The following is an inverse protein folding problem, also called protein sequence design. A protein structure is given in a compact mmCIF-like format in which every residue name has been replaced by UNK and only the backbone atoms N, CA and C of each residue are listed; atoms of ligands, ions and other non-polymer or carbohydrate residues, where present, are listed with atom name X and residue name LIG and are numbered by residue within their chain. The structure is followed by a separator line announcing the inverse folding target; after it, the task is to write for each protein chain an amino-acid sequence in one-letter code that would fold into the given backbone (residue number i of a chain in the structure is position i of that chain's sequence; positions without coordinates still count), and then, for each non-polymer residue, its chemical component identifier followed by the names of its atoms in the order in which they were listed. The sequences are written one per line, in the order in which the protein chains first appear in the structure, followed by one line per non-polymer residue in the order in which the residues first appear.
data_IF_300460222423
#
_entry.id   IF_300460222423
#
_cell.length_a   1.000
_cell.length_b   1.000
_cell.length_c   1.000
_cell.angle_alpha   90.00
_cell.angle_beta   90.00
_cell.angle_gamma   90.00
#
_symmetry.space_group_name_H-M   'P 1'
#
loop_
_entity.id
_entity.type
_entity.pdbx_description
1 polymer ?
#
# COMPACT_ATOMS: atom_id res chain seq x y z
N UNK A 1 -8.37 22.91 -4.75
CA UNK A 1 -8.96 21.54 -3.94
C UNK A 1 -7.58 20.56 -3.90
N UNK A 2 -6.89 20.36 -2.20
CA UNK A 2 -5.45 19.90 -2.43
C UNK A 2 -6.37 17.92 -2.34
N UNK A 3 -5.71 17.40 -3.17
CA UNK A 3 -6.02 15.69 -3.68
C UNK A 3 -5.36 14.76 -2.81
N UNK A 4 -5.61 13.79 -2.94
CA UNK A 4 -4.80 12.41 -1.27
C UNK A 4 -4.58 11.60 -2.24
N UNK A 5 -3.41 11.32 -2.25
CA UNK A 5 -2.64 9.95 -3.27
C UNK A 5 -2.88 8.80 -2.45
N UNK A 6 -3.41 7.82 -2.99
CA UNK A 6 -3.44 6.23 -2.17
C UNK A 6 -2.98 5.53 -3.52
N UNK A 7 -1.39 4.73 -2.44
CA UNK A 7 -0.72 4.13 -3.48
C UNK A 7 -1.10 2.61 -2.98
N UNK A 8 -1.76 1.82 -4.33
CA UNK A 8 -2.68 0.41 -3.80
C UNK A 8 -1.35 -0.38 -4.36
N UNK A 9 -0.89 -1.65 -3.45
CA UNK A 9 0.03 -2.95 -4.20
C UNK A 9 -0.60 -4.07 -4.28
N UNK A 10 -0.18 -4.83 -2.82
CA UNK A 10 -1.56 -5.98 -3.16
C UNK A 10 -2.56 -5.95 -2.28
N UNK A 11 -2.90 -4.97 -2.36
CA UNK A 11 -4.16 -4.30 -1.68
C UNK A 11 -5.26 -4.31 -2.34
N UNK A 12 -5.50 -4.47 -3.80
CA UNK A 12 -6.26 -4.01 -4.74
C UNK A 12 -7.93 -4.48 -4.32
N UNK A 13 -8.54 -3.53 -4.07
CA UNK A 13 -9.97 -3.42 -3.32
C UNK A 13 -10.22 -2.11 -3.20
N UNK A 14 -11.54 -1.70 -3.24
CA UNK A 14 -12.43 -0.01 -2.84
C UNK A 14 -12.94 -0.96 -1.37
N UNK A 15 -13.51 -1.44 -0.90
CA UNK A 15 -14.45 -1.73 0.29
C UNK A 15 -13.16 -2.17 1.11
N UNK A 16 -13.54 -1.62 2.46
CA UNK A 16 -12.86 -2.56 3.40
C UNK A 16 -11.25 -1.87 3.59
N UNK A 17 -10.54 -0.70 2.67
CA UNK A 17 -9.48 0.08 2.85
C UNK A 17 -9.22 0.98 3.50
N UNK A 18 -8.55 0.83 4.36
CA UNK A 18 -8.30 2.05 5.75
C UNK A 18 -7.45 3.19 4.75
N UNK A 19 -6.22 3.10 4.19
CA UNK A 19 -5.99 4.11 3.47
C UNK A 19 -6.80 5.19 2.12
N UNK A 20 -7.55 3.98 1.52
CA UNK A 20 -8.57 4.65 0.28
C UNK A 20 -9.41 5.63 1.69
N UNK A 21 -9.82 5.29 2.53
CA UNK A 21 -11.26 5.67 3.44
C UNK A 21 -10.42 6.97 4.27
N UNK A 22 -9.21 6.91 4.55
CA UNK A 22 -8.48 8.30 5.10
C UNK A 22 -8.26 9.04 4.07
N UNK A 23 -8.60 8.81 2.52
CA UNK A 23 -8.37 10.19 1.52
C UNK A 23 -9.65 10.31 0.92
N UNK A 24 -10.88 9.17 1.26
CA UNK A 24 -11.88 9.43 0.07
C UNK A 24 -12.90 11.13 0.63
N UNK A 25 -12.81 11.34 1.45
CA UNK A 25 -13.29 12.53 1.74
C UNK A 25 -12.60 14.08 0.96
N UNK A 26 -11.35 13.89 0.50
CA UNK A 26 -10.37 15.10 0.16
C UNK A 26 -10.07 14.75 -1.50
N UNK A 27 -10.74 13.90 -1.86
CA UNK A 27 -10.25 13.71 -3.43
C UNK A 27 -9.34 12.83 -3.92
N UNK A 28 -9.59 11.51 -3.60
CA UNK A 28 -8.50 10.57 -3.24
C UNK A 28 -8.05 10.41 -5.50
N UNK A 29 -6.87 10.24 -5.09
CA UNK A 29 -6.18 10.01 -6.90
C UNK A 29 -5.61 8.25 -6.28
N UNK A 30 -5.87 7.69 -7.39
CA UNK A 30 -5.62 6.31 -6.94
C UNK A 30 -3.70 6.13 -7.90
N UNK A 31 -2.90 5.17 -7.62
CA UNK A 31 -1.90 4.99 -8.15
C UNK A 31 -1.48 3.23 -8.05
N UNK A 32 -1.21 2.39 -9.28
CA UNK A 32 -0.30 1.63 -8.67
C UNK A 32 1.21 1.13 -9.63
N UNK A 33 2.14 1.08 -8.91
CA UNK A 33 3.38 0.85 -9.69
C UNK A 33 3.40 -0.94 -9.86
N UNK A 34 3.85 -1.35 -10.95
CA UNK A 34 3.87 -2.18 -11.20
C UNK A 34 5.60 -2.63 -11.93
N UNK A 35 6.06 -3.64 -10.95
CA UNK A 35 7.26 -4.11 -10.80
C UNK A 35 7.50 -4.83 -11.23
N UNK A 36 7.28 -5.95 -13.19
CA UNK A 36 7.56 -6.85 -13.60
C UNK A 36 8.84 -7.72 -13.05
N UNK A 37 9.73 -7.29 -13.23
CA UNK A 37 11.56 -7.67 -13.40
C UNK A 37 11.81 -7.82 -11.41
N UNK A 38 11.36 -7.13 -10.77
CA UNK A 38 11.31 -7.22 -8.78
C UNK A 38 10.40 -8.54 -8.69
N UNK A 39 9.42 -8.81 -9.08
CA UNK A 39 8.22 -9.59 -9.16
C UNK A 39 8.66 -11.31 -9.36
N UNK A 40 9.40 -10.68 -10.61
CA UNK A 40 9.93 -12.60 -11.17
C UNK A 40 11.33 -13.03 -10.30
N UNK A 41 12.34 -11.74 -9.84
CA UNK A 41 13.49 -11.90 -9.08
C UNK A 41 12.88 -12.77 -7.56
N UNK A 42 11.74 -12.32 -7.02
CA UNK A 42 10.51 -12.60 -5.84
C UNK A 42 10.13 -14.50 -6.23
N UNK A 43 10.16 -14.39 -7.12
CA UNK A 43 9.50 -16.19 -8.11
C UNK A 43 8.65 -16.22 -8.17
N UNK A 44 7.73 -14.88 -8.28
CA UNK A 44 5.81 -15.17 -8.55
C UNK A 44 6.14 -15.05 -10.05
N UNK A 45 6.02 -17.08 -10.34
CA UNK A 45 5.16 -16.95 -11.63
C UNK A 45 3.83 -16.26 -12.18
N UNK A 46 3.76 -16.74 -13.43
CA UNK A 46 2.46 -15.77 -14.63
C UNK A 46 1.47 -15.69 -13.86
N UNK A 47 0.70 -16.68 -13.47
CA UNK A 47 -0.70 -16.82 -13.02
C UNK A 47 -1.04 -15.92 -11.73
N UNK A 48 -0.09 -15.86 -10.84
CA UNK A 48 0.03 -14.76 -9.51
C UNK A 48 -0.12 -13.49 -10.36
N UNK A 49 0.83 -13.25 -11.67
CA UNK A 49 1.32 -12.08 -12.09
C UNK A 49 0.13 -11.57 -12.74
N UNK A 50 -0.65 -12.36 -13.59
CA UNK A 50 -2.15 -12.35 -14.49
C UNK A 50 -3.33 -11.72 -13.07
N UNK A 51 -3.36 -12.46 -12.22
CA UNK A 51 -4.58 -12.51 -11.23
C UNK A 51 -4.08 -11.27 -10.94
N UNK A 52 -3.03 -10.60 -10.39
CA UNK A 52 -2.99 -9.27 -9.53
C UNK A 52 -3.33 -8.12 -11.20
N UNK A 53 -2.81 -8.47 -12.85
CA UNK A 53 -3.06 -7.39 -13.41
C UNK A 53 -4.77 -7.41 -13.96
N UNK A 54 -5.43 -8.77 -13.56
CA UNK A 54 -6.67 -8.87 -13.73
C UNK A 54 -7.59 -7.96 -12.51
N UNK A 55 -6.74 -8.08 -11.08
CA UNK A 55 -7.20 -7.44 -10.24
C UNK A 55 -7.05 -6.14 -10.16
N UNK A 56 -5.99 -5.48 -11.13
CA UNK A 56 -5.61 -4.17 -10.95
C UNK A 56 -6.83 -3.32 -11.97
N UNK A 57 -7.68 -4.31 -13.21
CA UNK A 57 -8.38 -4.11 -14.06
C UNK A 57 -10.06 -3.90 -13.27
N UNK A 58 -10.33 -4.85 -12.68
CA UNK A 58 -11.25 -4.81 -11.77
C UNK A 58 -11.70 -3.65 -10.68
N UNK A 59 -10.02 -3.32 -10.14
CA UNK A 59 -10.12 -2.08 -8.90
C UNK A 59 -10.58 -0.76 -10.10
N UNK A 60 -9.91 -0.79 -10.83
CA UNK A 60 -10.12 0.60 -11.73
C UNK A 60 -11.52 0.62 -12.69
N UNK A 61 -12.09 -0.38 -12.90
CA UNK A 61 -13.75 -0.82 -13.10
C UNK A 61 -14.68 -0.20 -11.86
N UNK A 62 -14.00 -0.21 -11.06
CA UNK A 62 -15.22 0.33 -9.72
C UNK A 62 -14.82 1.51 -9.04
N UNK A 63 -13.16 1.92 -9.52
CA UNK A 63 -13.33 3.31 -9.18
C UNK A 63 -13.19 4.36 -9.69
N UNK A 64 -13.60 4.03 -11.38
CA UNK A 64 -14.52 4.45 -12.31
C UNK A 64 -15.89 4.84 -12.39
N UNK A 65 -16.40 3.59 -11.55
CA UNK A 65 -17.88 3.90 -10.71
C UNK A 65 -18.15 4.92 -9.94
N UNK A 66 -17.06 5.28 -8.82
CA UNK A 66 -16.92 6.56 -8.11
C UNK A 66 -16.16 7.60 -9.09
N UNK A 67 -16.25 8.05 -9.74
CA UNK A 67 -14.96 9.21 -10.58
C UNK A 67 -13.79 9.11 -9.86
N UNK A 68 -12.96 8.08 -9.71
CA UNK A 68 -11.83 8.26 -8.91
C UNK A 68 -11.21 7.84 -9.62
N UNK A 69 -9.51 8.24 -10.63
CA UNK A 69 -9.23 7.80 -11.73
C UNK A 69 -7.84 6.82 -10.67
N UNK A 70 -7.53 5.76 -11.69
CA UNK A 70 -6.21 4.97 -11.50
C UNK A 70 -5.35 5.23 -12.42
N UNK A 71 -4.46 5.85 -11.90
CA UNK A 71 -2.72 6.11 -12.72
C UNK A 71 -1.69 4.34 -12.24
N UNK A 72 -1.78 4.12 -13.44
CA UNK A 72 -0.97 3.11 -13.54
C UNK A 72 0.33 3.59 -13.83
N UNK A 73 1.49 2.95 -13.65
CA UNK A 73 2.73 3.37 -14.01
C UNK A 73 4.03 2.07 -13.34
N UNK A 74 4.38 1.65 -14.44
CA UNK A 74 5.69 0.63 -14.68
C UNK A 74 6.94 1.64 -14.08
N UNK A 75 7.37 0.19 -13.21
CA UNK A 75 9.04 0.70 -12.47
C UNK A 75 9.91 -0.66 -12.81
N UNK A 76 10.88 -0.53 -12.90
CA UNK A 76 11.78 -1.54 -13.00
C UNK A 76 12.07 -2.35 -11.62
N UNK A 77 12.58 -1.47 -11.05
CA UNK A 77 12.93 -2.17 -9.46
C UNK A 77 11.74 -1.08 -8.57
N UNK A 78 11.96 -1.13 -6.96
CA UNK A 78 11.30 -0.92 -5.99
C UNK A 78 11.75 0.43 -5.42
N UNK A 79 12.78 0.39 -5.54
CA UNK A 79 14.10 1.30 -5.74
C UNK A 79 13.43 2.62 -6.42
N UNK A 80 13.09 2.59 -7.27
CA UNK A 80 12.21 3.70 -8.09
C UNK A 80 10.86 3.95 -7.93
N UNK A 81 10.00 3.48 -6.99
CA UNK A 81 9.02 4.07 -6.02
C UNK A 81 9.12 5.68 -5.55
N UNK A 82 9.96 5.79 -4.98
CA UNK A 82 9.78 6.78 -4.27
C UNK A 82 10.28 7.95 -5.35
N UNK A 83 10.66 8.36 -6.61
CA UNK A 83 10.71 9.25 -7.25
C UNK A 83 9.37 9.09 -8.51
N UNK A 84 9.17 7.86 -8.88
CA UNK A 84 7.45 7.45 -9.59
C UNK A 84 6.50 8.17 -8.24
N UNK A 85 6.53 8.18 -7.51
CA UNK A 85 5.22 8.69 -6.54
C UNK A 85 5.96 10.12 -5.63
N UNK A 86 6.59 10.46 -6.08
CA UNK A 86 7.01 11.88 -5.85
C UNK A 86 6.49 12.97 -7.22
N UNK A 87 7.02 12.40 -7.98
CA UNK A 87 6.74 12.96 -9.43
C UNK A 87 5.08 12.95 -9.56
N UNK A 88 4.63 11.83 -9.24
CA UNK A 88 2.62 11.69 -9.38
C UNK A 88 1.78 12.63 -8.36
N UNK A 89 2.80 12.95 -6.86
CA UNK A 89 2.61 13.78 -6.16
C UNK A 89 2.55 15.06 -6.50
N UNK A 90 3.79 15.48 -7.37
CA UNK A 90 3.70 16.94 -7.74
C UNK A 90 2.95 17.43 -9.04
N UNK A 91 2.22 16.13 -9.92
CA UNK A 91 1.89 16.37 -11.01
C UNK A 91 0.48 16.72 -11.04
N UNK A 92 -0.21 16.21 -9.83
CA UNK A 92 -1.11 15.86 -9.37
C UNK A 92 -1.53 16.72 -7.90
N UNK A 93 -1.05 17.68 -7.48
CA UNK A 93 -0.61 18.67 -6.83
C UNK A 93 -1.23 17.68 -5.05
N UNK A 94 -0.90 16.59 -4.85
CA UNK A 94 -0.93 15.90 -3.95
C UNK A 94 -0.78 16.29 -2.11
N UNK A 95 -1.81 16.04 -1.68
CA UNK A 95 -1.11 16.85 0.15
C UNK A 95 -0.50 16.22 0.71
N UNK A 96 -0.93 14.93 0.62
CA UNK A 96 -0.84 13.65 1.61
C UNK A 96 -1.10 12.32 1.12
N UNK A 97 0.10 11.24 1.15
CA UNK A 97 0.35 9.97 0.68
C UNK A 97 -0.69 9.30 1.43
N UNK A 98 -1.01 8.44 1.45
CA UNK A 98 -1.51 7.45 1.98
C UNK A 98 -1.97 5.63 1.66
N UNK A 99 -0.72 5.30 2.10
CA UNK A 99 -1.09 3.50 1.95
C UNK A 99 -1.04 2.04 3.19
N UNK A 100 -1.35 0.93 2.92
CA UNK A 100 -1.48 -0.21 3.76
C UNK A 100 -0.10 -0.69 4.09
N UNK A 101 0.40 -1.17 4.93
CA UNK A 101 1.39 -1.37 5.01
C UNK A 101 1.70 -3.02 4.58
N UNK A 102 2.78 -3.26 3.91
CA UNK A 102 3.20 -4.48 3.69
C UNK A 102 4.44 -5.08 4.23
N UNK A 103 4.52 -6.17 5.25
CA UNK A 103 5.44 -6.63 6.13
C UNK A 103 6.74 -7.23 5.67
N UNK A 104 6.58 -7.76 4.52
CA UNK A 104 7.84 -8.38 3.58
C UNK A 104 8.67 -7.61 3.54
N UNK A 105 10.24 -7.77 3.58
CA UNK A 105 11.38 -6.96 3.92
C UNK A 105 11.49 -5.65 3.05
N UNK A 106 11.18 -6.72 1.38
CA UNK A 106 11.68 -5.58 0.36
C UNK A 106 10.63 -4.53 0.56
N UNK A 107 9.86 -4.75 0.56
CA UNK A 107 8.06 -4.02 0.72
C UNK A 107 8.49 -3.31 2.02
N UNK A 108 8.90 -3.64 2.91
CA UNK A 108 9.11 -2.25 3.53
C UNK A 108 9.94 -1.33 3.95
N UNK A 109 11.30 -2.05 2.90
CA UNK A 109 12.61 -0.86 2.53
C UNK A 109 11.79 0.03 1.78
N UNK A 110 11.20 -0.65 0.86
CA UNK A 110 10.61 0.21 0.00
C UNK A 110 9.50 1.63 0.13
N UNK A 111 8.56 1.45 1.32
CA UNK A 111 7.50 1.61 2.10
C UNK A 111 8.78 2.94 2.61
N UNK A 112 9.69 2.46 3.41
CA UNK A 112 10.40 3.66 4.41
C UNK A 112 10.86 4.41 3.11
N UNK A 113 11.19 4.40 2.16
CA UNK A 113 12.02 4.86 0.84
C UNK A 113 11.53 5.74 0.90
N UNK A 114 9.79 5.62 0.64
CA UNK A 114 8.73 6.23 -0.45
C UNK A 114 8.47 7.76 1.07
N UNK A 115 8.31 6.96 2.03
CA UNK A 115 8.01 7.95 3.15
C UNK A 115 9.04 8.83 3.42
N UNK A 116 10.53 8.89 3.45
CA UNK A 116 11.88 9.84 3.07
C UNK A 116 11.48 10.39 1.98
N UNK A 117 11.34 10.01 0.70
CA UNK A 117 11.31 10.80 -0.35
C UNK A 117 9.87 11.89 -0.13
N UNK A 118 9.11 11.32 0.71
CA UNK A 118 7.66 12.36 0.52
C UNK A 118 7.92 13.29 1.77
N UNK A 119 8.89 13.23 2.97
CA UNK A 119 8.99 13.92 3.76
C UNK A 119 10.39 14.81 3.74
N UNK A 120 11.12 14.54 2.92
CA UNK A 120 12.07 15.42 2.05
C UNK A 120 11.64 16.64 0.74
N UNK A 121 10.00 16.03 0.18
CA UNK A 121 9.34 17.09 -0.60
C UNK A 121 7.87 17.42 0.29
N UNK A 122 8.11 17.64 1.52
CA UNK A 122 6.94 18.23 1.84
C UNK A 122 5.77 17.91 2.23
N UNK A 123 5.55 16.74 2.09
CA UNK A 123 4.59 16.43 1.82
C UNK A 123 4.33 14.49 3.09
N UNK A 124 2.83 14.92 3.50
CA UNK A 124 2.55 13.76 4.41
C UNK A 124 2.68 12.58 3.96
N UNK A 125 2.99 11.33 5.02
CA UNK A 125 2.72 9.90 4.22
C UNK A 125 2.54 9.29 5.23
N UNK A 126 1.11 8.24 5.46
CA UNK A 126 0.54 7.81 6.04
C UNK A 126 0.14 6.41 6.44
N UNK A 127 1.19 5.62 6.63
CA UNK A 127 0.77 3.98 6.57
C UNK A 127 -0.26 3.58 7.40
N UNK A 128 -1.14 2.14 7.03
CA UNK A 128 -2.16 1.82 7.50
C UNK A 128 -2.06 0.08 8.25
N UNK A 129 -2.57 -0.59 9.04
CA UNK A 129 -2.33 -1.54 9.22
C UNK A 129 -3.51 -2.67 8.98
N UNK A 130 -3.82 -3.17 7.75
CA UNK A 130 -5.40 -3.17 7.70
C UNK A 130 -5.08 -4.44 6.92
N UNK A 131 -4.30 -5.30 6.90
CA UNK A 131 -4.11 -6.83 6.51
C UNK A 131 -4.14 -7.46 7.59
N UNK A 132 -3.91 -7.35 8.94
CA UNK A 132 -3.95 -8.32 9.68
C UNK A 132 -5.26 -7.58 10.93
N UNK A 133 -5.58 -8.59 11.60
CA UNK A 133 -6.99 -8.38 12.61
C UNK A 133 -6.27 -7.17 14.14
N UNK A 134 -5.06 -7.40 13.99
CA UNK A 134 -3.94 -6.81 15.35
C UNK A 134 -2.95 -6.23 14.98
N UNK A 135 -2.37 -5.30 15.10
CA UNK A 135 -1.25 -4.61 14.35
C UNK A 135 0.05 -5.18 15.23
N UNK A 136 1.05 -5.63 14.47
CA UNK A 136 2.38 -6.53 15.28
C UNK A 136 2.74 -6.24 16.16
N UNK A 137 3.09 -6.52 17.36
CA UNK A 137 3.10 -5.99 18.61
C UNK A 137 2.22 -5.14 19.72
N UNK A 138 0.88 -5.52 19.17
CA UNK A 138 0.02 -5.06 19.54
C UNK A 138 -0.86 -6.51 21.13
N UNK A 139 -0.42 -7.51 20.48
CA UNK A 139 -0.62 -8.90 21.09
C UNK A 139 0.59 -9.39 21.95
N UNK A 140 1.11 -9.02 23.16
CA UNK A 140 2.02 -9.56 23.84
C UNK A 140 1.70 -10.75 24.98
N UNK A 141 2.53 -11.31 25.45
CA UNK A 141 2.48 -12.03 26.17
C UNK A 141 2.51 -11.12 27.71
N UNK A 142 2.28 -11.55 29.12
CA UNK A 142 2.17 -10.92 30.56
C UNK A 142 3.38 -10.03 30.85
N UNK A 143 4.65 -10.81 30.23
CA UNK A 143 5.92 -10.34 30.33
C UNK A 143 6.30 -9.28 29.03
N UNK A 144 5.40 -8.74 28.54
CA UNK A 144 5.71 -7.84 27.37
C UNK A 144 6.47 -8.88 26.22
N UNK A 145 7.03 -9.89 26.14
CA UNK A 145 7.45 -10.26 24.78
C UNK A 145 6.28 -11.21 23.57
N UNK A 146 6.47 -11.57 22.52
CA UNK A 146 5.97 -12.09 21.59
C UNK A 146 5.31 -13.23 22.04
N UNK A 147 4.39 -13.61 21.56
CA UNK A 147 3.45 -15.34 21.62
C UNK A 147 4.66 -16.00 20.88
N UNK A 148 5.68 -17.23 21.18
CA UNK A 148 6.47 -18.09 20.62
C UNK A 148 5.60 -19.20 19.79
N UNK A 149 3.90 -19.54 20.35
CA UNK A 149 3.13 -20.62 20.19
C UNK A 149 2.08 -20.20 19.84
N UNK A 150 1.30 -20.77 18.63
CA UNK A 150 -0.30 -20.03 18.02
C UNK A 150 -1.43 -20.44 18.99
N UNK A 151 -1.08 -21.39 19.91
CA UNK A 151 -2.55 -21.63 20.66
C UNK A 151 -2.28 -20.43 21.98
N UNK A 152 -1.59 -20.16 22.45
CA UNK A 152 -1.93 -18.54 23.40
C UNK A 152 -1.93 -17.50 23.06
N UNK A 153 -1.66 -17.49 21.60
CA UNK A 153 -1.88 -16.29 20.81
C UNK A 153 -2.85 -16.32 20.54
N UNK A 154 -4.13 -17.15 19.61
CA UNK A 154 -5.40 -17.51 20.12
C UNK A 154 -6.32 -16.97 20.89
N UNK A 155 -5.77 -17.53 22.08
CA UNK A 155 -6.53 -17.15 23.03
C UNK A 155 -6.48 -16.43 24.13
N UNK A 156 -5.58 -15.04 23.78
CA UNK A 156 -5.67 -13.81 24.30
C UNK A 156 -6.27 -12.86 23.52
N UNK A 157 -7.37 -13.31 22.14
CA UNK A 157 -8.06 -12.70 21.45
C UNK A 157 -9.37 -13.17 21.59
N UNK A 158 -9.03 -14.32 21.77
CA UNK A 158 -10.61 -14.82 21.97
C UNK A 158 -11.48 -14.47 23.32
#
# INVERSE_FOLDING_TARGET
MKRQLVWLRSDLRINDNSALAAAAAKGPVIAVLRSLSQWQEHGHGANKLDFWARGVATVKAALNGLNIPLLHRDIERYDQAPAALTEIARDYNIEQLHFNYEYPLNERRRDQAVQGAFKQAGIAAHGYHDAVAFAPGSLLTGKGDYYGVFTPLFQSVA
#
